data_IF_212378017757
#
_entry.id   IF_212378017757
#
_cell.length_a   1.000
_cell.length_b   1.000
_cell.length_c   1.000
_cell.angle_alpha   90.00
_cell.angle_beta   90.00
_cell.angle_gamma   90.00
#
_symmetry.space_group_name_H-M   'P 1'
#
loop_
_entity.id
_entity.type
_entity.pdbx_description
1 polymer ?
#
# COMPACT_ATOMS: atom_id res chain seq x y z
N UNK A 1 -9.64 10.65 -12.15
CA UNK A 1 -10.11 10.51 -11.04
C UNK A 1 -9.21 9.91 -9.94
N UNK A 2 -9.41 9.94 -8.68
CA UNK A 2 -8.56 10.14 -7.77
C UNK A 2 -8.09 8.63 -7.13
N UNK A 3 -6.80 8.09 -7.02
CA UNK A 3 -6.42 6.84 -6.32
C UNK A 3 -7.04 6.62 -4.78
N UNK A 4 -7.66 5.78 -4.07
CA UNK A 4 -7.55 6.32 -2.95
C UNK A 4 -6.55 4.95 -2.27
N UNK A 5 -6.33 5.26 -1.09
CA UNK A 5 -5.17 4.41 -0.20
C UNK A 5 -5.62 4.18 1.16
N UNK A 6 -5.58 3.00 1.17
CA UNK A 6 -5.62 2.46 2.53
C UNK A 6 -4.80 1.72 2.72
N UNK A 7 -3.94 2.22 3.84
CA UNK A 7 -2.68 1.35 4.97
C UNK A 7 -3.35 0.02 5.59
N UNK A 8 -3.10 -0.82 5.42
CA UNK A 8 -3.80 -1.71 5.54
C UNK A 8 -3.21 -2.48 7.03
N UNK A 9 -1.90 -2.22 7.08
CA UNK A 9 -0.94 -2.53 8.30
C UNK A 9 0.22 -1.98 8.21
N UNK A 10 0.77 -1.22 9.63
CA UNK A 10 1.90 -0.97 9.98
C UNK A 10 2.26 -1.70 10.74
N UNK A 11 3.52 -2.50 10.49
CA UNK A 11 3.98 -3.79 10.60
C UNK A 11 5.22 -3.36 11.71
N UNK A 12 4.86 -4.05 13.04
CA UNK A 12 5.83 -4.10 13.73
C UNK A 12 6.57 -5.82 13.23
N UNK A 13 7.53 -5.55 13.04
CA UNK A 13 8.98 -6.79 12.10
C UNK A 13 8.72 -8.13 13.72
N UNK A 14 8.32 -7.34 14.83
CA UNK A 14 8.58 -8.42 16.32
C UNK A 14 7.43 -8.64 16.69
N UNK A 15 5.71 -8.39 16.12
CA UNK A 15 4.38 -8.82 16.41
C UNK A 15 3.70 -8.18 17.85
N UNK A 16 5.09 -7.62 18.74
CA UNK A 16 4.74 -7.05 20.47
C UNK A 16 3.77 -5.88 19.72
N UNK A 17 3.18 -5.46 20.76
CA UNK A 17 2.38 -3.95 21.30
C UNK A 17 3.81 -2.79 21.10
N UNK A 18 3.95 -2.32 20.36
CA UNK A 18 5.05 -1.46 20.48
C UNK A 18 4.53 -0.04 22.08
N UNK A 19 5.48 -0.46 22.76
CA UNK A 19 5.59 1.08 23.91
C UNK A 19 5.24 2.40 22.77
N UNK A 20 4.43 3.64 23.79
CA UNK A 20 4.84 4.68 22.84
C UNK A 20 5.87 5.40 22.57
N UNK A 21 6.18 6.04 21.70
CA UNK A 21 7.65 6.40 21.06
C UNK A 21 8.39 5.58 20.05
N UNK A 22 8.03 4.36 19.40
CA UNK A 22 8.86 3.74 18.73
C UNK A 22 7.60 3.83 17.07
N UNK A 23 8.72 4.11 16.28
CA UNK A 23 7.80 4.22 15.12
C UNK A 23 7.92 2.89 14.02
N UNK A 24 6.74 2.14 13.53
CA UNK A 24 7.02 0.97 12.42
C UNK A 24 8.04 0.92 11.40
N UNK A 25 9.17 0.33 11.66
CA UNK A 25 9.75 0.09 10.44
C UNK A 25 9.28 -0.25 9.20
N UNK A 26 8.07 -0.99 9.34
CA UNK A 26 7.55 -1.81 7.81
C UNK A 26 6.39 -1.35 7.99
N UNK A 27 5.24 -1.33 6.41
CA UNK A 27 4.11 -0.54 6.40
C UNK A 27 3.47 -1.86 4.89
N UNK A 28 2.28 -2.35 5.23
CA UNK A 28 2.13 -2.51 4.02
C UNK A 28 0.77 -1.99 3.75
N UNK A 29 0.75 -1.36 2.46
CA UNK A 29 -0.38 -0.99 2.25
C UNK A 29 -1.43 -1.42 0.53
N UNK A 30 -2.26 -1.26 0.41
CA UNK A 30 -3.37 -1.52 -0.66
C UNK A 30 -3.78 -0.83 -1.33
N UNK A 31 -3.51 -0.16 -2.42
CA UNK A 31 -4.05 0.59 -3.50
C UNK A 31 -5.32 0.34 -4.40
N UNK A 32 -6.64 1.14 -3.97
CA UNK A 32 -7.86 0.39 -5.26
C UNK A 32 -7.61 1.90 -6.16
N UNK A 33 -7.51 1.41 -7.31
CA UNK A 33 -6.82 2.03 -9.04
C UNK A 33 -8.07 2.50 -9.89
N UNK A 34 -8.53 3.72 -9.88
CA UNK A 34 -9.95 4.00 -10.58
C UNK A 34 -9.41 4.57 -12.14
N UNK A 35 -8.68 3.90 -12.69
CA UNK A 35 -8.58 4.48 -14.22
C UNK A 35 -9.53 4.25 -15.30
N UNK A 36 -9.61 5.15 -16.32
CA UNK A 36 -10.85 5.43 -16.81
C UNK A 36 -11.01 4.20 -17.92
N UNK A 37 -9.82 2.84 -18.14
CA UNK A 37 -10.32 1.72 -18.88
C UNK A 37 -9.46 0.27 -17.85
N UNK A 38 -9.34 0.86 -17.16
CA UNK A 38 -9.04 -0.49 -15.93
C UNK A 38 -9.22 -0.39 -14.77
N UNK A 39 -9.78 -1.48 -13.56
CA UNK A 39 -9.75 -1.77 -12.36
C UNK A 39 -9.00 -2.15 -11.66
N UNK A 40 -8.34 -2.04 -11.19
CA UNK A 40 -6.86 -2.51 -10.26
C UNK A 40 -6.55 -2.29 -8.91
N UNK A 41 -5.51 -3.04 -8.19
CA UNK A 41 -5.20 -2.95 -6.90
C UNK A 41 -3.67 -2.70 -7.40
N UNK A 42 -2.97 -2.47 -6.05
CA UNK A 42 -1.64 -2.28 -5.87
C UNK A 42 -1.56 -2.80 -4.63
N UNK A 43 -0.66 -3.83 -4.00
CA UNK A 43 0.28 -4.24 -3.12
C UNK A 43 1.49 -3.16 -2.26
N UNK A 44 1.61 -2.57 -1.69
CA UNK A 44 2.93 -2.40 -1.30
C UNK A 44 3.70 -2.60 0.02
N UNK A 45 4.74 -2.72 -0.26
CA UNK A 45 5.32 -2.72 0.81
C UNK A 45 6.64 -1.77 1.47
N UNK A 46 6.18 -1.14 2.57
CA UNK A 46 7.33 -0.26 2.80
C UNK A 46 7.98 0.26 3.93
N UNK A 47 9.33 0.36 3.73
CA UNK A 47 10.44 0.19 5.12
C UNK A 47 10.42 1.93 5.08
N UNK A 48 10.50 2.30 6.58
CA UNK A 48 10.96 3.89 6.76
C UNK A 48 12.64 3.16 7.24
N UNK A 49 13.54 4.09 6.46
CA UNK A 49 14.65 3.76 6.44
C UNK A 49 15.28 5.61 6.41
N UNK A 50 15.98 5.84 7.60
CA UNK A 50 16.68 6.90 8.18
C UNK A 50 15.60 8.17 8.23
N UNK A 51 14.16 7.56 8.32
CA UNK A 51 13.11 8.29 8.70
C UNK A 51 12.09 9.02 7.70
N UNK A 52 12.64 8.43 6.63
CA UNK A 52 12.16 8.14 5.30
C UNK A 52 10.83 7.10 4.65
N UNK A 53 10.02 7.09 4.44
CA UNK A 53 9.02 5.97 4.32
C UNK A 53 9.30 5.40 2.22
N UNK A 54 9.93 4.76 2.09
CA UNK A 54 10.54 4.01 0.60
C UNK A 54 9.44 2.90 0.49
N UNK A 55 8.78 2.54 -0.99
CA UNK A 55 8.47 1.64 -1.36
C UNK A 55 9.62 0.12 -1.59
N UNK A 56 9.72 -0.38 -1.27
CA UNK A 56 10.99 -1.23 -1.59
C UNK A 56 10.59 -2.55 -2.10
N UNK A 57 8.88 -2.55 -2.48
CA UNK A 57 8.23 -3.87 -3.32
C UNK A 57 6.93 -2.80 -3.68
N UNK A 58 6.27 -3.75 -5.06
CA UNK A 58 5.38 -3.50 -5.72
C UNK A 58 4.74 -4.99 -6.40
N UNK A 59 3.65 -5.25 -5.71
CA UNK A 59 2.64 -6.31 -6.61
C UNK A 59 1.81 -5.60 -7.09
N UNK A 60 1.19 -5.80 -8.77
CA UNK A 60 -0.62 -5.41 -8.88
C UNK A 60 -1.14 -6.16 -9.84
N UNK A 61 -2.27 -5.96 -9.52
CA UNK A 61 -3.38 -6.83 -10.58
C UNK A 61 -4.16 -6.01 -10.86
N UNK A 62 -5.41 -6.32 -11.74
CA UNK A 62 -6.43 -5.67 -12.02
C UNK A 62 -6.93 -6.58 -13.65
N UNK A 63 -7.75 -5.74 -13.99
CA UNK A 63 -9.05 -5.65 -14.70
C UNK A 63 -9.15 -4.26 -16.02
N UNK A 64 -9.24 -4.78 -17.54
CA UNK A 64 -9.57 -3.88 -18.57
C UNK A 64 -10.85 -4.02 -18.10
N UNK A 65 -11.71 -2.45 -17.93
CA UNK A 65 -12.63 -2.20 -17.65
C UNK A 65 -13.51 -2.55 -19.15
N UNK A 66 -14.85 -3.23 -19.53
CA UNK A 66 -15.69 -3.58 -20.81
C UNK A 66 -15.76 -2.02 -21.14
N UNK A 67 -15.74 -1.98 -22.27
CA UNK A 67 -15.93 -0.93 -23.13
C UNK A 67 -18.14 -0.79 -22.88
N UNK A 68 -18.07 0.51 -22.51
CA UNK A 68 -19.50 0.98 -21.98
C UNK A 68 -20.07 0.64 -23.50
N UNK A 69 -21.46 -0.41 -23.31
CA UNK A 69 -22.09 -0.92 -24.47
C UNK A 69 -23.35 0.10 -24.92
#
# INVERSE_FOLDING_TARGET
>A
MPASWNVVRALDPTGIRQPAGVTPHAAQVKLTLDYPGWDGEDYLALLNIDGKWMIVSKSWSGQRKSPAS
#
